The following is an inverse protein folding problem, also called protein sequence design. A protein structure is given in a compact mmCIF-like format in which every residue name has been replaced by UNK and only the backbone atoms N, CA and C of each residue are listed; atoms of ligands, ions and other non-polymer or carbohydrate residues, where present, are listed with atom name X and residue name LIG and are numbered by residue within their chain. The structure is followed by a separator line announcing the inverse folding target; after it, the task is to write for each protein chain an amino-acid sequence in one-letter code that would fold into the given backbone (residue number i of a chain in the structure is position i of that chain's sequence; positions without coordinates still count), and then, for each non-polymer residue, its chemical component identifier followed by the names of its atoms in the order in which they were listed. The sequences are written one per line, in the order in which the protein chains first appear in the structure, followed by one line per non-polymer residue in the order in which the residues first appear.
data_IF_992977926555
#
_entry.id   IF_992977926555
#
_cell.length_a   1.000
_cell.length_b   1.000
_cell.length_c   1.000
_cell.angle_alpha   90.00
_cell.angle_beta   90.00
_cell.angle_gamma   90.00
#
_symmetry.space_group_name_H-M   'P 1'
#
loop_
_entity.id
_entity.type
_entity.pdbx_description
1 polymer ?
#
# COMPACT_ATOMS: atom_id res chain seq x y z
N UNK A 1 -10.58 8.74 30.65
CA UNK A 1 -10.24 10.10 29.97
C UNK A 1 -9.74 9.01 28.15
N UNK A 2 -10.53 9.45 27.00
CA UNK A 2 -10.13 8.81 26.29
C UNK A 2 -8.90 9.94 25.52
N UNK A 3 -7.47 9.12 24.80
CA UNK A 3 -6.62 10.15 24.98
C UNK A 3 -7.14 10.36 23.00
N UNK A 4 -7.24 11.38 22.93
CA UNK A 4 -7.07 11.75 21.67
C UNK A 4 -6.01 11.50 20.51
N UNK A 5 -6.39 10.60 19.65
CA UNK A 5 -5.33 10.04 18.57
C UNK A 5 -4.67 11.45 17.65
N UNK A 6 -3.47 11.73 18.22
CA UNK A 6 -2.68 13.16 17.02
C UNK A 6 -2.16 12.59 15.78
N UNK A 7 -2.35 11.63 15.72
CA UNK A 7 -1.60 11.19 13.72
C UNK A 7 -2.97 10.10 13.47
N UNK A 8 -2.89 10.61 12.05
CA UNK A 8 -3.97 10.08 11.23
C UNK A 8 -4.55 8.41 11.41
N UNK A 9 -5.72 8.26 11.47
CA UNK A 9 -5.75 6.60 11.70
C UNK A 9 -5.56 5.90 10.33
N UNK A 10 -5.72 6.40 9.19
CA UNK A 10 -6.01 6.61 7.64
C UNK A 10 -4.84 5.78 7.42
N UNK A 11 -4.44 4.90 6.46
CA UNK A 11 -3.07 4.22 5.86
C UNK A 11 -3.51 4.00 4.67
N UNK A 12 -3.33 4.84 3.24
CA UNK A 12 -3.88 4.73 2.02
C UNK A 12 -2.81 3.72 1.07
N UNK A 13 -3.46 2.45 0.02
CA UNK A 13 -2.49 1.89 -1.18
C UNK A 13 -3.41 2.74 -1.59
N UNK A 14 -2.05 3.28 -2.72
CA UNK A 14 -2.40 3.90 -4.10
C UNK A 14 -2.04 2.87 -5.27
N UNK A 15 -2.78 3.02 -5.85
CA UNK A 15 -2.88 2.15 -7.23
C UNK A 15 -3.52 2.73 -8.66
N UNK A 16 -2.93 1.83 -9.49
CA UNK A 16 -3.42 2.29 -10.80
C UNK A 16 -2.64 3.20 -11.97
N UNK A 17 -1.08 3.59 -11.28
CA UNK A 17 0.27 3.85 -11.90
C UNK A 17 -0.13 3.15 -13.21
N UNK A 18 -0.39 1.72 -13.06
CA UNK A 18 -0.01 1.43 -14.75
C UNK A 18 -1.13 1.90 -16.01
N UNK A 19 -2.88 2.25 -15.33
CA UNK A 19 -3.72 2.64 -15.65
C UNK A 19 -3.00 4.01 -16.65
N UNK A 20 -2.67 5.08 -15.59
CA UNK A 20 -2.70 6.22 -15.89
C UNK A 20 -1.99 6.54 -16.94
N UNK A 21 -0.46 5.49 -16.80
CA UNK A 21 0.58 5.89 -18.08
C UNK A 21 -0.50 5.28 -19.70
N UNK A 22 -1.17 4.96 -19.35
CA UNK A 22 -2.03 4.56 -20.76
C UNK A 22 -2.89 5.65 -21.48
N UNK A 23 -3.10 6.26 -20.61
CA UNK A 23 -3.83 7.39 -20.63
C UNK A 23 -3.31 9.05 -20.03
N UNK A 24 -2.22 9.22 -20.59
CA UNK A 24 -1.55 10.48 -19.89
C UNK A 24 -2.39 11.79 -19.57
N UNK A 25 -2.18 12.34 -18.64
CA UNK A 25 -2.62 13.81 -18.02
C UNK A 25 -4.77 13.43 -17.81
N UNK A 26 -5.04 11.85 -18.41
CA UNK A 26 -6.16 12.05 -18.22
C UNK A 26 -7.07 12.91 -16.75
N UNK A 27 -6.63 13.34 -16.03
CA UNK A 27 -6.87 13.86 -14.57
C UNK A 27 -6.77 15.29 -14.46
N UNK A 28 -6.27 16.11 -15.67
CA UNK A 28 -6.30 17.57 -15.98
C UNK A 28 -7.06 17.84 -16.44
N UNK A 29 -7.75 16.99 -17.90
CA UNK A 29 -8.97 17.37 -18.65
C UNK A 29 -10.43 17.89 -17.62
N UNK A 30 -10.75 18.70 -17.58
CA UNK A 30 -11.90 19.26 -16.48
C UNK A 30 -13.41 18.58 -16.89
N UNK A 31 -13.28 17.79 -18.13
CA UNK A 31 -14.09 16.89 -18.26
C UNK A 31 -13.56 15.38 -18.06
N UNK A 32 -14.06 14.71 -17.39
CA UNK A 32 -13.44 13.37 -16.69
C UNK A 32 -15.01 12.70 -17.24
N UNK A 33 -15.60 13.25 -17.70
CA UNK A 33 -16.48 12.34 -17.97
C UNK A 33 -16.73 11.98 -19.20
N UNK A 34 -15.96 12.75 -20.10
CA UNK A 34 -15.60 11.93 -21.19
C UNK A 34 -14.21 10.91 -21.40
N UNK A 35 -13.57 10.54 -20.61
CA UNK A 35 -12.76 9.74 -20.61
C UNK A 35 -13.39 7.79 -20.30
N UNK A 36 -14.36 7.38 -21.15
CA UNK A 36 -14.85 6.42 -21.14
C UNK A 36 -13.67 5.17 -20.91
N UNK A 37 -12.30 5.68 -21.82
CA UNK A 37 -11.62 4.35 -21.45
C UNK A 37 -11.03 4.21 -20.62
N UNK A 38 -10.69 4.60 -19.14
CA UNK A 38 -10.17 5.03 -17.89
C UNK A 38 -11.11 4.11 -16.64
N UNK A 39 -12.43 4.20 -16.97
CA UNK A 39 -13.50 4.01 -16.25
C UNK A 39 -13.49 2.49 -15.91
N UNK A 40 -13.45 1.67 -16.68
CA UNK A 40 -13.73 0.25 -17.24
C UNK A 40 -12.20 -0.60 -16.55
N UNK A 41 -10.77 0.47 -16.85
CA UNK A 41 -9.44 -0.32 -16.08
C UNK A 41 -9.63 -0.20 -14.73
N UNK A 42 -10.07 0.95 -14.17
CA UNK A 42 -10.12 1.30 -12.68
C UNK A 42 -11.13 0.10 -11.70
N UNK A 43 -12.73 0.20 -12.31
CA UNK A 43 -13.20 -0.80 -11.90
C UNK A 43 -13.47 -2.13 -11.86
N UNK A 44 -12.56 -2.55 -12.85
CA UNK A 44 -11.28 -3.69 -12.86
C UNK A 44 -10.81 -4.00 -11.54
N UNK A 45 -9.80 -3.01 -11.79
CA UNK A 45 -8.67 -2.55 -10.68
C UNK A 45 -9.47 -2.86 -9.33
N UNK A 46 -10.29 -2.36 -8.65
CA UNK A 46 -11.20 -2.15 -7.44
C UNK A 46 -12.08 -3.25 -7.34
N UNK A 47 -13.10 -4.20 -8.22
CA UNK A 47 -13.44 -5.44 -8.21
C UNK A 47 -12.35 -6.15 -7.84
N UNK A 48 -11.10 -6.69 -8.30
CA UNK A 48 -10.33 -7.80 -8.05
C UNK A 48 -9.59 -7.21 -7.02
N UNK A 49 -9.15 -6.16 -6.34
CA UNK A 49 -8.72 -5.76 -4.84
C UNK A 49 -9.77 -5.85 -4.14
N UNK A 50 -11.28 -5.62 -4.22
CA UNK A 50 -12.32 -5.86 -3.41
C UNK A 50 -12.38 -7.75 -2.79
N UNK A 51 -11.95 -7.94 -4.11
CA UNK A 51 -12.73 -10.13 -3.95
C UNK A 51 -11.47 -10.47 -3.57
N UNK A 52 -10.10 -10.09 -3.97
CA UNK A 52 -8.57 -11.08 -3.67
C UNK A 52 -7.97 -10.28 -2.69
N UNK A 53 -7.98 -9.08 -2.59
CA UNK A 53 -7.10 -8.36 -1.63
C UNK A 53 -5.97 -7.54 -2.76
N UNK A 54 -5.11 -6.73 -1.68
CA UNK A 54 -4.32 -5.74 -2.31
C UNK A 54 -3.00 -6.73 -3.42
N UNK A 55 -2.36 -5.86 -3.97
CA UNK A 55 -1.29 -6.70 -4.65
C UNK A 55 0.14 -6.37 -4.17
N UNK A 56 0.94 -7.69 -4.29
CA UNK A 56 2.48 -7.09 -3.61
C UNK A 56 3.12 -7.33 -5.34
N UNK A 57 4.14 -6.54 -5.00
CA UNK A 57 4.75 -6.74 -5.96
C UNK A 57 6.04 -6.89 -5.15
N UNK A 58 7.23 -7.07 -6.10
CA UNK A 58 8.26 -7.33 -5.75
C UNK A 58 9.52 -6.28 -6.55
N UNK A 59 10.23 -5.80 -6.43
CA UNK A 59 10.97 -4.38 -7.09
C UNK A 59 12.42 -4.53 -6.29
N UNK A 60 13.38 -4.38 -7.33
CA UNK A 60 15.04 -4.17 -7.32
C UNK A 60 14.78 -2.47 -6.82
N UNK A 61 15.43 -2.05 -5.59
CA UNK A 61 16.17 -1.16 -5.74
C UNK A 61 17.32 -1.15 -4.92
N UNK A 62 17.77 0.30 -4.72
CA UNK A 62 19.79 0.47 -3.92
C UNK A 62 18.93 1.02 -2.64
N UNK A 63 19.32 0.75 -1.53
CA UNK A 63 20.02 2.05 -0.19
C UNK A 63 21.11 2.64 -0.71
N UNK A 64 21.36 3.73 -0.58
CA UNK A 64 22.58 4.51 -0.72
C UNK A 64 23.13 5.12 0.13
N UNK A 65 24.20 4.55 1.05
CA UNK A 65 24.60 5.10 2.53
C UNK A 65 26.33 5.64 2.30
N UNK A 66 25.85 6.91 2.49
CA UNK A 66 27.78 7.47 1.76
C UNK A 66 28.32 7.11 0.29
N UNK A 67 29.14 6.81 0.17
CA UNK A 67 29.23 5.91 -1.07
C UNK A 67 29.12 4.73 -1.71
N UNK A 68 28.60 3.98 -1.15
CA UNK A 68 28.04 2.77 -0.83
C UNK A 68 26.58 2.46 -1.41
N UNK A 69 26.34 1.89 -2.76
CA UNK A 69 25.29 1.48 -3.36
C UNK A 69 25.05 -0.49 -2.59
N UNK A 70 23.79 -0.59 -1.85
CA UNK A 70 23.56 -1.87 -1.05
C UNK A 70 22.20 -2.44 -1.82
N UNK A 71 22.23 -3.47 -2.49
CA UNK A 71 21.24 -4.00 -3.27
C UNK A 71 19.97 -4.48 -1.76
N UNK A 72 18.77 -4.01 -2.20
CA UNK A 72 17.25 -4.17 -1.48
C UNK A 72 17.59 -5.76 -1.33
N UNK A 73 16.87 -6.53 -0.50
CA UNK A 73 16.69 -7.74 -1.03
C UNK A 73 14.86 -7.93 -1.70
N UNK A 74 15.42 -8.93 -2.62
CA UNK A 74 13.89 -8.96 -3.15
C UNK A 74 12.85 -9.48 -2.89
N UNK A 75 12.32 -8.44 -2.16
CA UNK A 75 10.85 -8.75 -1.36
C UNK A 75 9.64 -8.38 -1.34
N UNK A 76 8.71 -8.82 -2.17
CA UNK A 76 7.59 -8.42 -2.11
C UNK A 76 6.91 -7.49 -1.29
N UNK A 77 6.36 -6.77 -1.31
CA UNK A 77 5.46 -5.39 -0.98
C UNK A 77 4.64 -4.98 -1.52
N UNK A 78 3.87 -4.33 0.20
CA UNK A 78 2.25 -3.57 -0.38
C UNK A 78 3.09 -1.96 0.35
N UNK A 79 2.74 -0.74 -0.31
CA UNK A 79 2.97 0.40 0.26
C UNK A 79 2.06 0.68 0.61
N UNK A 80 2.29 2.18 1.84
CA UNK A 80 0.65 2.68 1.83
C UNK A 80 1.21 3.70 2.46
N UNK A 81 0.60 4.88 2.71
CA UNK A 81 0.96 6.52 2.82
C UNK A 81 0.19 6.99 4.03
N UNK A 82 0.52 7.56 4.92
CA UNK A 82 -0.52 8.07 6.34
C UNK A 82 -1.08 9.32 5.60
N UNK A 83 -2.23 9.75 5.42
CA UNK A 83 -3.32 10.14 4.62
C UNK A 83 -3.11 11.51 5.64
N UNK A 84 -2.46 12.84 4.92
CA UNK A 84 -2.81 13.66 4.57
C UNK A 84 -4.26 14.37 3.71
N UNK A 85 -4.91 14.60 3.60
CA UNK A 85 -6.11 14.77 2.78
C UNK A 85 -5.16 16.00 1.55
N UNK A 86 -4.45 17.38 1.76
CA UNK A 86 -3.85 18.19 1.11
C UNK A 86 -2.66 17.41 0.16
N UNK A 87 -2.59 16.36 0.51
CA UNK A 87 -1.28 15.52 -0.34
C UNK A 87 -1.69 14.61 -1.13
N UNK A 88 -3.39 13.71 -0.56
CA UNK A 88 -4.02 13.14 -1.79
C UNK A 88 -3.31 13.44 -3.17
N UNK A 89 -3.60 14.22 -3.86
CA UNK A 89 -3.21 14.19 -5.32
C UNK A 89 -1.94 14.46 -5.52
N UNK A 90 -1.05 15.04 -4.51
CA UNK A 90 0.13 14.54 -5.11
C UNK A 90 0.83 13.08 -5.01
N UNK A 91 0.21 12.56 -3.86
CA UNK A 91 0.61 11.31 -3.68
C UNK A 91 -0.26 10.22 -5.19
N UNK A 92 -1.36 10.39 -5.60
CA UNK A 92 -2.21 9.95 -6.58
C UNK A 92 -1.53 9.97 -8.23
N UNK A 93 -0.94 11.43 -8.58
CA UNK A 93 -0.24 11.47 -9.25
C UNK A 93 1.43 10.41 -9.56
N UNK A 94 1.55 10.20 -8.32
CA UNK A 94 2.92 9.33 -8.31
C UNK A 94 2.83 7.87 -8.18
N UNK A 95 2.00 7.46 -7.60
CA UNK A 95 1.40 6.16 -7.38
C UNK A 95 0.36 5.34 -7.76
N UNK A 96 -0.69 6.01 -8.65
CA UNK A 96 -1.97 5.71 -8.94
C UNK A 96 -3.20 6.43 -7.85
N UNK A 97 -4.00 6.60 -9.18
CA UNK A 97 -5.09 7.77 -8.88
C UNK A 97 -6.48 6.90 -7.87
N UNK A 98 -6.15 5.18 -7.97
CA UNK A 98 -7.52 5.00 -6.65
C UNK A 98 -6.14 4.72 -5.69
N UNK A 99 -7.12 5.24 -4.68
CA UNK A 99 -6.90 4.74 -2.93
C UNK A 99 -7.64 4.17 -2.22
N UNK A 100 -7.11 2.85 -2.13
CA UNK A 100 -7.79 1.78 -1.14
C UNK A 100 -7.60 2.61 0.79
N UNK A 101 -7.90 2.60 1.20
CA UNK A 101 -7.28 2.93 2.73
C UNK A 101 -7.89 2.28 3.57
N UNK A 102 -7.30 2.12 4.81
CA UNK A 102 -7.31 1.14 6.05
C UNK A 102 -7.16 1.80 7.24
N UNK A 103 -7.62 1.04 8.49
CA UNK A 103 -7.07 1.51 9.59
C UNK A 103 -5.77 1.18 10.40
N UNK A 104 -4.82 1.83 10.58
CA UNK A 104 -3.81 1.01 11.13
C UNK A 104 -3.85 -0.44 11.57
N UNK A 105 -4.34 -0.51 12.23
CA UNK A 105 -4.62 -2.01 12.60
C UNK A 105 -4.62 -3.09 11.62
N UNK A 106 -4.96 -3.12 10.38
CA UNK A 106 -4.89 -3.65 9.02
C UNK A 106 -3.55 -4.10 9.11
N UNK A 107 -2.41 -3.01 9.24
CA UNK A 107 -1.26 -3.45 8.59
C UNK A 107 -0.70 -4.01 10.05
N UNK A 108 -0.92 -3.72 11.36
CA UNK A 108 -0.42 -4.38 12.34
C UNK A 108 -0.84 -5.43 12.43
N UNK A 109 -1.95 -6.05 12.17
CA UNK A 109 -2.19 -7.62 11.96
C UNK A 109 -1.56 -8.44 10.75
N UNK A 110 -1.03 -7.26 10.10
CA UNK A 110 -0.21 -7.81 8.72
C UNK A 110 1.13 -7.83 8.84
N UNK A 111 1.94 -7.77 10.17
CA UNK A 111 3.33 -7.50 10.49
C UNK A 111 3.77 -6.51 9.22
N UNK A 112 2.68 -5.41 9.18
CA UNK A 112 3.10 -3.88 8.41
C UNK A 112 3.95 -3.04 10.22
N UNK A 113 4.76 -1.87 9.03
CA UNK A 113 5.57 -0.86 9.69
C UNK A 113 5.68 0.11 9.32
N UNK A 114 5.96 1.11 10.11
CA UNK A 114 6.01 2.40 9.46
C UNK A 114 7.60 2.51 8.72
N UNK A 115 8.40 3.33 7.90
CA UNK A 115 9.32 3.21 7.28
C UNK A 115 10.30 4.04 8.23
N UNK A 116 11.63 3.36 8.53
CA UNK A 116 12.76 4.24 9.35
C UNK A 116 13.38 5.06 8.15
N UNK A 117 12.95 6.64 8.53
CA UNK A 117 13.72 7.18 7.24
C UNK A 117 15.34 7.44 7.77
N UNK A 118 16.30 7.68 7.21
CA UNK A 118 17.43 8.48 7.07
C UNK A 118 18.35 9.56 6.34
N UNK A 119 19.11 10.11 6.51
CA UNK A 119 19.57 10.49 5.96
C UNK A 119 21.07 10.04 5.45
N UNK A 120 20.83 10.07 4.51
CA UNK A 120 22.12 9.66 3.19
C UNK A 120 23.93 10.85 3.60
N UNK A 121 24.81 9.63 4.31
CA UNK A 121 25.71 10.28 4.54
C UNK A 121 25.93 10.90 5.72
N UNK A 122 24.76 10.96 6.65
CA UNK A 122 24.78 11.74 8.36
C UNK A 122 25.09 10.42 9.19
N UNK A 123 26.36 10.63 9.96
CA UNK A 123 26.41 9.95 11.17
C UNK A 123 25.42 9.53 11.95
N UNK A 124 24.80 8.41 12.27
CA UNK A 124 24.16 7.95 13.10
C UNK A 124 24.30 6.71 13.76
N UNK A 125 24.22 6.14 14.80
CA UNK A 125 24.73 4.97 15.65
C UNK A 125 23.54 4.04 15.32
N UNK A 126 22.38 4.21 14.56
CA UNK A 126 20.96 3.25 13.97
C UNK A 126 21.59 2.14 12.90
N UNK A 127 21.99 3.08 11.99
CA UNK A 127 22.40 3.16 10.88
C UNK A 127 24.15 2.11 10.37
N UNK A 128 25.05 2.84 10.77
CA UNK A 128 26.09 2.28 10.49
C UNK A 128 26.63 0.66 11.24
N UNK A 129 25.90 0.47 12.29
CA UNK A 129 26.32 -1.44 12.40
C UNK A 129 25.15 -2.30 11.31
N UNK A 130 24.52 -1.36 11.07
CA UNK A 130 23.39 -2.27 9.92
C UNK A 130 24.76 -2.52 8.57
N UNK A 131 25.45 -1.55 7.90
CA UNK A 131 26.14 -1.64 7.32
C UNK A 131 27.37 -1.81 7.24
N UNK A 132 28.05 -2.32 8.95
CA UNK A 132 29.28 -3.09 9.51
C UNK A 132 29.52 -4.46 8.86
N UNK A 133 28.93 -4.64 7.67
CA UNK A 133 28.76 -6.07 6.83
C UNK A 133 30.42 -6.47 7.54
N UNK A 134 31.36 -7.71 7.23
CA UNK A 134 32.50 -8.22 7.49
C UNK A 134 33.07 -7.47 6.07
N UNK A 135 34.74 -7.23 6.09
CA UNK A 135 35.48 -7.29 5.29
C UNK A 135 35.74 -8.71 4.69
N UNK A 136 34.77 -9.11 3.97
CA UNK A 136 35.27 -10.66 3.02
C UNK A 136 36.19 -9.89 1.92
N UNK A 137 37.32 -10.49 2.18
CA UNK A 137 38.53 -9.90 1.45
C UNK A 137 38.44 -9.21 0.20
N UNK A 138 39.11 -8.21 -0.68
CA UNK A 138 39.65 -7.99 -1.92
C UNK A 138 38.42 -7.71 -3.20
N UNK A 139 37.40 -8.21 -3.05
CA UNK A 139 36.25 -8.27 -3.89
C UNK A 139 35.00 -7.87 -2.62
N UNK A 140 34.79 -6.19 -2.78
CA UNK A 140 34.06 -5.63 -1.80
C UNK A 140 32.24 -5.88 -2.55
N UNK A 141 31.99 -6.96 -1.65
CA UNK A 141 30.26 -7.09 -1.68
C UNK A 141 30.14 -7.02 0.01
N UNK A 142 30.23 -5.73 0.49
CA UNK A 142 28.62 -6.04 1.92
C UNK A 142 27.52 -6.37 1.80
N UNK A 143 27.93 -7.14 2.08
CA UNK A 143 26.71 -8.45 2.82
C UNK A 143 25.88 -7.88 3.87
N UNK A 144 24.68 -7.09 3.99
CA UNK A 144 23.74 -6.41 5.14
C UNK A 144 23.85 -7.59 6.09
N UNK A 145 24.39 -7.23 7.88
CA UNK A 145 24.66 -7.96 8.58
C UNK A 145 23.64 -8.48 9.22
N UNK A 146 22.45 -7.36 9.53
CA UNK A 146 21.01 -7.12 9.67
C UNK A 146 20.18 -8.26 8.72
N UNK A 147 19.38 -8.95 9.25
CA UNK A 147 18.11 -9.92 8.83
C UNK A 147 17.54 -9.59 7.34
N UNK A 148 18.05 -9.44 6.30
CA UNK A 148 17.85 -8.70 5.12
C UNK A 148 16.34 -8.35 4.76
N UNK A 149 15.38 -8.74 5.53
CA UNK A 149 13.91 -8.30 5.67
C UNK A 149 13.70 -6.60 6.10
N UNK A 150 14.88 -6.21 7.39
CA UNK A 150 14.58 -5.05 7.52
C UNK A 150 15.55 -4.65 6.77
N UNK A 151 16.15 -4.54 5.77
CA UNK A 151 16.48 -3.06 4.72
C UNK A 151 15.37 -2.91 3.87
N UNK A 152 14.03 -3.91 4.00
CA UNK A 152 12.88 -2.61 3.31
C UNK A 152 12.21 -1.99 3.96
N UNK A 153 12.48 -2.04 5.54
CA UNK A 153 11.67 -0.56 5.97
C UNK A 153 12.45 0.38 6.10
N UNK A 154 13.83 0.29 5.59
CA UNK A 154 14.62 1.95 5.28
C UNK A 154 14.59 3.00 4.58
N UNK A 155 14.48 3.71 4.76
CA UNK A 155 14.90 4.58 3.56
C UNK A 155 14.92 5.64 3.11
N UNK A 156 15.45 6.68 2.30
CA UNK A 156 16.22 7.96 2.61
C UNK A 156 15.08 8.99 2.54
N UNK A 157 15.59 10.00 3.04
CA UNK A 157 14.95 11.54 3.90
C UNK A 157 14.29 12.20 2.10
N UNK A 158 15.25 12.76 1.46
CA UNK A 158 15.64 12.68 0.53
C UNK A 158 15.93 12.34 -1.07
N UNK A 159 16.00 12.65 -1.86
CA UNK A 159 15.45 12.42 -3.39
C UNK A 159 17.21 12.69 -3.40
N UNK A 160 18.10 12.21 -4.45
CA UNK A 160 19.31 12.55 -4.83
C UNK A 160 19.82 13.20 -5.74
N UNK A 161 19.20 14.09 -5.41
CA UNK A 161 19.26 15.69 -6.25
C UNK A 161 21.00 16.38 -5.89
N UNK A 162 21.42 16.39 -6.74
CA UNK A 162 23.37 16.45 -6.91
C UNK A 162 23.59 18.07 -6.10
N UNK A 163 23.30 18.86 -5.32
CA UNK A 163 23.73 20.02 -4.57
C UNK A 163 23.83 20.41 -3.40
N UNK A 164 25.15 19.42 -2.97
CA UNK A 164 25.31 19.62 -1.58
C UNK A 164 25.34 21.15 -0.65
N UNK A 165 24.81 22.51 -1.60
CA UNK A 165 24.33 23.50 -0.48
C UNK A 165 23.08 24.40 -0.93
N UNK A 166 22.15 23.16 -1.96
CA UNK A 166 20.37 23.96 -1.34
C UNK A 166 19.96 22.93 0.15
N UNK A 167 18.96 23.55 0.60
CA UNK A 167 17.79 22.51 1.48
C UNK A 167 17.54 21.53 1.60
N UNK A 168 17.58 21.09 2.58
CA UNK A 168 17.04 19.54 2.55
C UNK A 168 15.26 19.49 2.16
N UNK A 169 15.26 18.67 0.93
CA UNK A 169 13.51 18.74 0.51
C UNK A 169 13.56 16.95 1.26
N UNK A 170 12.32 17.48 2.47
CA UNK A 170 12.30 16.07 3.11
C UNK A 170 10.87 15.40 1.91
N UNK A 171 11.32 15.64 0.91
CA UNK A 171 10.06 15.19 0.12
C UNK A 171 9.74 13.37 0.47
N UNK A 172 10.51 12.56 0.64
CA UNK A 172 10.37 11.25 0.55
C UNK A 172 9.69 10.76 2.38
N UNK A 173 10.51 11.46 3.64
CA UNK A 173 10.02 11.74 4.18
C UNK A 173 8.63 12.17 4.64
N UNK A 174 8.14 13.10 4.15
CA UNK A 174 6.77 13.72 4.09
C UNK A 174 5.75 12.49 2.99
N UNK A 175 5.95 11.87 2.92
CA UNK A 175 5.54 10.53 2.00
C UNK A 175 4.41 9.73 3.21
N UNK A 176 5.24 9.36 4.55
CA UNK A 176 5.10 8.73 5.28
C UNK A 176 4.58 7.46 5.22
N UNK A 177 5.52 7.13 4.86
CA UNK A 177 5.25 5.52 4.42
C UNK A 177 5.37 4.20 4.93
N UNK A 178 4.58 3.52 4.86
CA UNK A 178 4.27 1.57 5.29
C UNK A 178 4.25 1.62 4.80
N UNK A 179 4.96 -0.25 4.86
CA UNK A 179 4.93 -1.02 4.14
C UNK A 179 4.75 -2.24 4.97
N UNK A 180 3.77 -3.70 3.99
CA UNK A 180 3.89 -4.94 4.27
C UNK A 180 4.85 -5.32 3.40
N UNK A 181 5.32 -6.14 4.06
CA UNK A 181 6.17 -7.41 3.42
C UNK A 181 5.97 -8.79 3.23
N UNK A 182 6.51 -9.53 2.06
CA UNK A 182 6.97 -11.30 2.51
C UNK A 182 8.15 -11.74 2.60
N UNK A 183 8.29 -12.44 3.28
CA UNK A 183 9.50 -13.05 3.94
C UNK A 183 9.24 -14.52 4.27
N UNK A 184 9.73 -15.86 3.58
CA UNK A 184 9.69 -16.84 4.02
C UNK A 184 9.97 -17.38 5.29
N UNK A 185 11.12 -16.46 5.66
CA UNK A 185 12.08 -16.54 7.28
C UNK A 185 11.24 -15.73 7.94
N UNK A 186 10.46 -14.65 8.18
CA UNK A 186 9.19 -13.96 9.25
C UNK A 186 8.28 -15.04 9.38
N UNK A 187 7.51 -15.35 7.66
CA UNK A 187 6.62 -16.51 7.78
C UNK A 187 6.44 -17.71 8.72
N UNK A 188 7.81 -18.25 8.20
CA UNK A 188 8.38 -19.59 9.22
C UNK A 188 8.10 -19.40 10.57
N UNK A 189 8.95 -18.02 11.20
CA UNK A 189 9.25 -17.32 12.72
C UNK A 189 7.85 -17.35 13.22
N UNK A 190 6.94 -16.65 12.32
CA UNK A 190 5.70 -16.18 13.15
C UNK A 190 3.86 -17.00 13.11
N UNK A 191 4.73 -18.07 11.62
CA UNK A 191 3.56 -19.13 11.56
C UNK A 191 3.43 -20.45 11.44
N UNK A 192 4.69 -20.81 12.09
CA UNK A 192 4.72 -22.12 12.13
C UNK A 192 3.63 -23.62 11.63
N UNK A 193 3.26 -23.78 10.10
CA UNK A 193 2.11 -23.85 9.90
C UNK A 193 1.67 -23.40 8.12
N UNK A 194 2.20 -22.26 8.15
CA UNK A 194 1.83 -21.09 6.86
C UNK A 194 0.73 -20.22 7.22
N UNK A 195 1.42 -19.36 6.56
CA UNK A 195 0.14 -17.87 7.01
C UNK A 195 -1.07 -17.74 5.96
N UNK A 196 -1.95 -17.07 6.51
CA UNK A 196 -3.10 -16.97 5.98
C UNK A 196 -3.35 -15.68 5.99
N UNK A 197 -2.13 -14.80 5.85
CA UNK A 197 -2.17 -13.52 5.26
C UNK A 197 -1.72 -12.99 4.45
N UNK A 198 -1.32 -14.24 2.93
CA UNK A 198 -0.31 -14.14 2.27
C UNK A 198 -1.68 -14.92 1.00
N UNK A 199 -1.86 -14.56 0.16
CA UNK A 199 -2.21 -15.86 -0.98
C UNK A 199 -1.43 -15.69 -2.47
N UNK A 200 -0.89 -16.86 -2.62
CA UNK A 200 -0.36 -16.98 -4.46
C UNK A 200 -1.57 -16.23 -5.44
N UNK A 201 -1.20 -15.87 -6.86
CA UNK A 201 -2.31 -15.24 -7.46
C UNK A 201 -2.53 -16.95 -7.86
N UNK A 202 -1.93 -17.84 -8.54
CA UNK A 202 -2.00 -19.21 -8.91
C UNK A 202 -2.69 -20.15 -7.92
N UNK A 203 -2.97 -19.66 -6.49
CA UNK A 203 -4.00 -20.90 -5.62
C UNK A 203 -5.65 -20.27 -5.81
N UNK A 204 -5.84 -18.98 -6.32
CA UNK A 204 -6.91 -18.13 -6.64
C UNK A 204 -7.70 -19.07 -8.42
N UNK A 205 -8.89 -19.94 -7.74
CA UNK A 205 -9.21 -20.90 -8.70
C UNK A 205 -10.79 -19.70 -9.52
N UNK A 206 -10.38 -19.05 -9.96
CA UNK A 206 -11.04 -17.90 -10.44
C UNK A 206 -10.50 -17.71 -12.15
N UNK A 207 -11.43 -17.86 -12.98
CA UNK A 207 -11.26 -17.84 -14.93
C UNK A 207 -11.39 -16.40 -14.82
N UNK A 208 -11.41 -15.96 -14.45
CA UNK A 208 -11.94 -14.28 -14.50
C UNK A 208 -10.35 -13.42 -14.06
N UNK A 209 -10.21 -13.59 -12.78
CA UNK A 209 -9.01 -13.13 -12.12
C UNK A 209 -7.66 -13.80 -12.92
N UNK A 210 -7.74 -15.18 -13.27
CA UNK A 210 -6.81 -15.64 -14.15
C UNK A 210 -5.99 -14.78 -15.21
N UNK A 211 -7.09 -14.38 -16.35
CA UNK A 211 -7.21 -13.83 -17.49
C UNK A 211 -6.46 -12.46 -16.88
N UNK A 212 -7.51 -11.31 -16.24
CA UNK A 212 -7.21 -10.39 -15.82
C UNK A 212 -5.42 -10.24 -15.42
N UNK A 213 -5.06 -10.85 -14.27
CA UNK A 213 -3.35 -10.96 -14.19
C UNK A 213 -2.82 -11.21 -15.57
N UNK A 214 -3.49 -12.14 -16.40
CA UNK A 214 -2.48 -12.35 -17.95
C UNK A 214 -2.25 -11.33 -18.63
N UNK A 215 -3.37 -10.42 -18.29
CA UNK A 215 -3.67 -9.31 -19.35
C UNK A 215 -2.70 -8.11 -18.40
N UNK A 216 -2.15 -8.16 -17.33
CA UNK A 216 -1.07 -7.11 -16.94
C UNK A 216 -0.06 -6.79 -17.01
N UNK A 217 0.94 -6.06 -17.44
CA UNK A 217 2.45 -6.17 -17.84
C UNK A 217 3.25 -6.35 -16.84
N UNK A 218 2.89 -5.93 -15.39
CA UNK A 218 3.43 -6.77 -14.12
C UNK A 218 2.37 -7.65 -13.12
N UNK A 219 2.74 -8.94 -13.23
CA UNK A 219 1.70 -9.57 -12.06
C UNK A 219 2.52 -9.72 -10.37
N UNK A 220 1.21 -9.64 -9.57
CA UNK A 220 1.20 -9.88 -8.29
C UNK A 220 2.24 -10.87 -8.00
N UNK A 221 2.97 -11.04 -6.98
CA UNK A 221 3.71 -12.14 -6.45
C UNK A 221 3.05 -12.70 -5.23
N UNK A 222 2.36 -11.89 -4.47
CA UNK A 222 1.29 -12.42 -3.60
C UNK A 222 0.07 -11.38 -3.29
N UNK A 223 -0.96 -12.12 -2.75
CA UNK A 223 -2.22 -10.92 -2.73
C UNK A 223 -2.39 -11.02 -1.20
N UNK A 224 -2.73 -9.55 -0.41
CA UNK A 224 -2.92 -9.57 1.03
C UNK A 224 -4.42 -9.56 1.12
N UNK A 225 -5.20 -10.49 1.34
CA UNK A 225 -6.80 -11.06 1.83
C UNK A 225 -7.16 -9.40 2.55
N UNK A 226 -8.61 -9.28 1.89
CA UNK A 226 -9.46 -7.74 3.02
C UNK A 226 -9.56 -8.00 3.80
N UNK A 227 -10.05 -9.44 4.07
CA UNK A 227 -10.45 -10.05 4.97
C UNK A 227 -9.88 -10.17 6.33
N UNK A 228 -10.00 -10.15 7.86
CA UNK A 228 -9.97 -10.33 8.63
C UNK A 228 -9.44 -12.26 8.91
N UNK A 229 -8.47 -12.43 9.37
CA UNK A 229 -7.73 -14.09 9.49
C UNK A 229 -9.14 -14.98 10.33
N UNK A 230 -9.65 -16.03 9.72
CA UNK A 230 -10.84 -16.68 10.34
C UNK A 230 -12.21 -15.96 10.07
N UNK A 231 -12.03 -14.82 9.35
CA UNK A 231 -13.51 -14.12 8.70
C UNK A 231 -13.99 -13.74 7.21
N UNK A 232 -15.27 -13.53 6.87
CA UNK A 232 -15.79 -12.91 5.58
C UNK A 232 -15.38 -11.76 4.86
N UNK A 233 -15.35 -10.91 6.39
CA UNK A 233 -15.34 -9.00 6.18
C UNK A 233 -14.05 -8.69 6.90
N UNK A 234 -13.86 -7.11 6.63
CA UNK A 234 -12.98 -6.56 7.24
C UNK A 234 -13.22 -5.72 8.19
N UNK A 235 -12.80 -5.57 9.26
CA UNK A 235 -12.83 -5.14 10.38
C UNK A 235 -11.99 -3.72 9.59
N UNK A 236 -11.23 -3.77 9.18
CA UNK A 236 -10.58 -2.42 8.83
C UNK A 236 -10.05 -1.70 7.47
N UNK A 237 -10.92 -2.06 6.44
CA UNK A 237 -11.19 -1.22 4.99
C UNK A 237 -11.94 0.20 5.82
N UNK A 238 -11.66 1.06 5.53
CA UNK A 238 -12.39 2.04 5.81
C UNK A 238 -12.56 3.61 5.08
N UNK A 239 -12.09 3.20 3.76
CA UNK A 239 -12.36 4.27 2.34
C UNK A 239 -12.05 3.93 1.31
N UNK A 240 -12.46 4.12 0.72
CA UNK A 240 -12.32 4.51 -1.12
C UNK A 240 -12.43 5.67 -1.73
N UNK A 241 -11.15 6.16 -2.06
CA UNK A 241 -10.66 7.18 -3.28
C UNK A 241 -10.81 6.87 -4.50
N UNK A 242 -11.91 7.60 -5.04
CA UNK A 242 -12.53 6.92 -6.63
C UNK A 242 -11.15 8.06 -7.01
N UNK A 243 -10.94 7.87 -8.64
CA UNK A 243 -9.93 8.66 -9.53
C UNK A 243 -10.47 10.03 -9.84
N UNK A 244 -12.16 9.53 -10.06
CA UNK A 244 -13.10 10.34 -10.64
C UNK A 244 -14.06 10.44 -10.07
N UNK A 245 -15.45 11.48 -9.89
CA UNK A 245 -16.61 10.84 -10.17
C UNK A 245 -17.50 10.24 -11.02
N UNK A 246 -16.75 9.77 -12.38
CA UNK A 246 -17.51 8.90 -12.97
C UNK A 246 -17.15 7.92 -12.70
N UNK A 247 -16.14 7.37 -12.37
CA UNK A 247 -15.38 6.44 -11.77
C UNK A 247 -16.10 5.61 -10.63
N UNK A 248 -16.66 6.70 -9.51
CA UNK A 248 -16.96 6.57 -8.41
C UNK A 248 -18.81 6.37 -9.06
N UNK A 249 -19.47 6.71 -9.51
CA UNK A 249 -21.22 6.49 -9.92
C UNK A 249 -20.63 5.36 -11.33
N UNK A 250 -20.01 5.06 -11.40
CA UNK A 250 -19.76 3.99 -12.56
C UNK A 250 -19.85 2.15 -10.87
N UNK A 251 -18.77 2.63 -10.45
CA UNK A 251 -18.72 1.57 -9.53
C UNK A 251 -19.87 1.59 -8.62
N UNK A 252 -20.66 2.77 -7.71
CA UNK A 252 -21.92 2.46 -7.49
C UNK A 252 -23.15 1.81 -7.89
N UNK A 253 -22.74 1.52 -9.30
CA UNK A 253 -24.03 1.33 -10.50
C UNK A 253 -23.57 -0.38 -10.89
N UNK A 254 -22.23 -0.78 -10.66
CA UNK A 254 -21.34 -2.31 -11.04
C UNK A 254 -21.97 -3.04 -9.13
N UNK A 255 -23.01 -4.42 -9.85
CA UNK A 255 -23.29 -4.64 -9.04
C UNK A 255 -22.41 -5.83 -8.26
N UNK A 256 -21.33 -6.07 -8.81
CA UNK A 256 -20.44 -7.16 -8.46
C UNK A 256 -19.81 -5.88 -7.45
N UNK A 257 -19.17 -4.81 -7.37
CA UNK A 257 -18.37 -4.17 -6.31
C UNK A 257 -18.92 -4.24 -5.32
N UNK A 258 -20.39 -3.53 -5.56
CA UNK A 258 -21.37 -3.18 -4.04
C UNK A 258 -21.48 -4.51 -3.65
N UNK A 259 -21.69 -5.98 -4.25
CA UNK A 259 -21.97 -7.24 -3.58
C UNK A 259 -20.57 -7.23 -2.44
N UNK A 260 -19.01 -7.04 -3.49
CA UNK A 260 -18.15 -7.19 -2.41
C UNK A 260 -17.61 -6.27 -1.46
N UNK A 261 -18.22 -4.97 -1.48
CA UNK A 261 -18.03 -3.76 -0.16
C UNK A 261 -19.05 -4.57 0.72
N UNK A 262 -20.37 -4.93 0.38
CA UNK A 262 -21.26 -5.15 1.67
C UNK A 262 -20.82 -7.05 2.01
N UNK A 263 -20.24 -7.73 1.31
CA UNK A 263 -19.58 -8.54 1.71
C UNK A 263 -18.31 -8.39 2.83
N UNK A 264 -17.62 -7.50 2.65
CA UNK A 264 -16.50 -6.71 3.32
C UNK A 264 -16.60 -6.09 4.44
N UNK A 265 -18.10 -5.17 4.76
CA UNK A 265 -18.72 -4.45 5.73
C UNK A 265 -20.14 -5.02 5.59
N UNK A 266 -20.44 -5.93 6.24
CA UNK A 266 -22.11 -6.12 6.27
C UNK A 266 -22.45 -5.29 7.42
N UNK A 267 -23.85 -4.97 7.06
CA UNK A 267 -24.65 -3.82 8.19
C UNK A 267 -25.35 -4.96 9.29
N UNK A 268 -25.45 -3.99 9.85
CA UNK A 268 -25.57 -3.95 11.72
C UNK A 268 -27.00 -5.30 11.45
N UNK A 269 -27.99 -5.12 10.87
CA UNK A 269 -29.35 -6.20 11.51
C UNK A 269 -28.96 -7.57 11.63
N UNK A 270 -27.55 -7.93 11.53
CA UNK A 270 -27.49 -9.45 11.64
C UNK A 270 -26.90 -9.94 12.40
N UNK A 271 -26.31 -8.93 13.63
CA UNK A 271 -24.86 -9.37 14.45
C UNK A 271 -25.14 -9.10 15.94
N UNK A 272 -25.86 -9.83 16.44
CA UNK A 272 -26.28 -8.59 17.92
C UNK A 272 -24.90 -9.22 19.00
N UNK A 273 -24.32 -8.62 19.80
CA UNK A 273 -23.58 -9.33 20.94
C UNK A 273 -22.03 -9.05 21.43
N UNK A 274 -21.96 -7.99 20.26
CA UNK A 274 -19.67 -7.42 20.97
C UNK A 274 -19.70 -6.02 21.13
N UNK A 275 -18.67 -5.94 22.50
CA UNK A 275 -18.16 -4.81 22.95
C UNK A 275 -17.37 -4.30 22.52
N UNK A 276 -17.15 -2.81 22.69
CA UNK A 276 -15.63 -2.14 22.65
C UNK A 276 -15.65 -1.29 21.68
N UNK A 277 -14.57 -0.29 21.12
CA UNK A 277 -14.65 0.54 20.11
C UNK A 277 -14.67 -0.21 18.80
N UNK A 278 -13.82 -1.20 18.52
CA UNK A 278 -13.33 -1.98 17.75
C UNK A 278 -14.72 -2.65 16.54
N UNK A 279 -16.40 -2.93 17.67
CA UNK A 279 -17.33 -3.14 17.36
C UNK A 279 -18.18 -2.14 16.94
N UNK A 280 -17.83 -0.70 17.21
CA UNK A 280 -18.81 0.11 16.00
C UNK A 280 -18.69 0.38 14.49
N UNK A 281 -16.43 -0.09 14.72
CA UNK A 281 -16.41 -0.08 13.18
C UNK A 281 -16.59 -1.37 12.54
N UNK A 282 -16.96 -2.44 13.33
CA UNK A 282 -17.72 -3.58 12.61
C UNK A 282 -17.80 -3.22 11.42
N UNK A 283 -19.22 -2.26 11.38
CA UNK A 283 -20.31 -1.93 10.76
C UNK A 283 -20.63 -0.81 9.86
N UNK A 284 -19.47 -0.12 9.73
CA UNK A 284 -18.93 0.93 8.89
C UNK A 284 -18.92 0.94 7.66
N UNK A 285 -19.53 1.41 6.98
CA UNK A 285 -19.47 1.39 5.27
C UNK A 285 -18.21 2.17 5.34
N UNK A 286 -16.97 2.05 4.10
CA UNK A 286 -16.27 2.62 3.86
C UNK A 286 -16.98 4.03 3.37
N UNK A 287 -16.08 4.89 3.97
CA UNK A 287 -16.11 6.23 3.22
C UNK A 287 -15.59 5.98 1.71
N UNK A 288 -17.01 6.58 1.16
CA UNK A 288 -16.38 6.54 -0.95
C UNK A 288 -16.40 8.15 -1.01
N UNK A 289 -15.18 8.32 -1.37
CA UNK A 289 -15.09 9.74 -1.30
C UNK A 289 -13.71 9.83 -2.81
N UNK A 290 -14.39 10.71 -3.94
CA UNK A 290 -13.40 11.68 -5.01
C UNK A 290 -12.07 12.00 -4.61
N UNK A 291 -11.82 11.69 -5.59
CA UNK A 291 -9.95 12.62 -5.58
C UNK A 291 -10.23 13.98 -5.51
N UNK A 292 -10.76 14.27 -6.20
CA UNK A 292 -11.10 15.86 -6.59
C UNK A 292 -11.84 16.88 -5.25
N UNK A 293 -12.86 15.90 -4.75
CA UNK A 293 -12.96 16.31 -2.86
C UNK A 293 -11.88 16.63 -2.32
N UNK A 294 -11.18 15.78 -2.26
CA UNK A 294 -9.22 15.97 -1.43
C UNK A 294 -8.88 17.61 -1.64
N UNK A 295 -9.23 17.83 -2.47
CA UNK A 295 -8.41 19.18 -3.37
C UNK A 295 -8.79 20.32 -2.63
N UNK A 296 -9.86 20.49 -1.68
CA UNK A 296 -10.68 21.61 -1.06
C UNK A 296 -9.92 21.45 0.57
N UNK A 297 -8.83 20.66 0.96
CA UNK A 297 -8.84 20.70 2.27
C UNK A 297 -7.22 20.91 2.88
#
# INVERSE_FOLDING_TARGET
MMIKPTHSDFLIHWTGNDIDKQCPNWYRKQDVRLNKDIVKPYLERLKFILKYGLWMTSGRSYIQFKEQKIKRPFFSRTCFTELKLSDAEAHAQRFGHLGIGFKRFFLFERLGSPMVYFRPGAHNWFISPLFAGEEIGKGRRTTIALKDYWACFLKSMHEKKKRLHQFVAYKQFEESEWRIIWSEEINKKFFQGGSQLFKKPNEINDKEFKKYIESKPKKPDFLIPLEDPGTTYSRWLAMIIYPSLAVKVAAEADADIRKEIKRLKPIVKTLDGLSGSASYEKYSKPLEINLQACRNF
#
